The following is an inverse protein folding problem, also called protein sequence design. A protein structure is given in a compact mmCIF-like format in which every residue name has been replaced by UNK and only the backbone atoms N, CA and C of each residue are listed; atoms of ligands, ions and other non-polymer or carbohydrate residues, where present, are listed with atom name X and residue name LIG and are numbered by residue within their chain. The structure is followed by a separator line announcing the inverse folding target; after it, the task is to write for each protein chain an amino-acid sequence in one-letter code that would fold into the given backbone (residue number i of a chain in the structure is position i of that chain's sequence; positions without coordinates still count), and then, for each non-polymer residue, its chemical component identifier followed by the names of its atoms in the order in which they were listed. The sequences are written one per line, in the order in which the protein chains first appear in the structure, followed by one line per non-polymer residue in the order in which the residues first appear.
data_IF_053481568371
#
_entry.id   IF_053481568371
#
_cell.length_a   1.000
_cell.length_b   1.000
_cell.length_c   1.000
_cell.angle_alpha   90.00
_cell.angle_beta   90.00
_cell.angle_gamma   90.00
#
_symmetry.space_group_name_H-M   'P 1'
#
loop_
_entity.id
_entity.type
_entity.pdbx_description
1 polymer ?
#
# COMPACT_ATOMS: atom_id res chain seq x y z
N UNK A 1 -4.58 -18.22 -13.50
CA UNK A 1 -3.55 -17.70 -12.30
C UNK A 1 -2.70 -19.28 -12.48
N UNK A 2 -2.96 -20.13 -12.02
CA UNK A 2 -2.19 -21.20 -11.99
C UNK A 2 -1.40 -22.09 -13.06
N UNK A 3 -1.92 -21.75 -14.86
CA UNK A 3 -1.56 -22.29 -15.61
C UNK A 3 -0.33 -21.14 -16.18
N UNK A 4 0.36 -20.32 -15.67
CA UNK A 4 1.00 -19.43 -15.95
C UNK A 4 2.43 -20.44 -15.66
N UNK A 5 2.49 -21.23 -14.43
CA UNK A 5 3.46 -21.99 -14.28
C UNK A 5 3.71 -23.11 -14.92
N UNK A 6 2.73 -23.46 -16.26
CA UNK A 6 3.69 -24.17 -17.38
C UNK A 6 4.56 -23.47 -18.19
N UNK A 7 4.14 -22.10 -18.33
CA UNK A 7 4.93 -21.38 -19.04
C UNK A 7 6.88 -21.13 -18.14
N UNK A 8 6.45 -20.94 -17.14
CA UNK A 8 7.40 -20.41 -15.87
C UNK A 8 7.60 -21.17 -14.75
N UNK A 9 7.90 -22.41 -14.91
CA UNK A 9 8.17 -23.17 -13.78
C UNK A 9 8.51 -22.92 -12.64
N UNK A 10 9.54 -22.10 -12.36
CA UNK A 10 9.82 -21.53 -11.34
C UNK A 10 9.35 -19.93 -10.27
N UNK A 11 7.91 -19.65 -11.48
CA UNK A 11 7.17 -18.40 -10.63
C UNK A 11 5.99 -18.82 -9.30
N UNK A 12 6.73 -18.19 -8.64
CA UNK A 12 5.71 -18.46 -7.40
C UNK A 12 4.72 -17.90 -7.40
N UNK A 13 2.95 -18.46 -6.91
CA UNK A 13 1.62 -17.79 -7.11
C UNK A 13 1.08 -17.38 -5.51
N UNK A 14 1.54 -16.27 -5.05
CA UNK A 14 0.76 -15.81 -3.71
C UNK A 14 -0.90 -15.58 -3.58
N UNK A 15 -1.58 -16.26 -2.74
CA UNK A 15 -2.78 -15.63 -2.37
C UNK A 15 -2.81 -14.75 -1.42
N UNK A 16 -3.01 -13.54 -1.60
CA UNK A 16 -3.45 -12.24 -0.95
C UNK A 16 -4.91 -12.29 -0.45
N UNK A 17 -4.92 -11.99 0.52
CA UNK A 17 -6.49 -12.14 1.21
C UNK A 17 -6.83 -11.00 1.89
N UNK A 18 -7.39 -9.75 1.67
CA UNK A 18 -7.35 -8.65 2.49
C UNK A 18 -7.88 -7.18 2.04
N UNK A 19 -7.35 -6.18 1.76
CA UNK A 19 -7.59 -5.48 0.61
C UNK A 19 -8.55 -4.10 1.10
N UNK A 20 -7.76 -2.78 1.34
CA UNK A 20 -8.75 -1.69 1.94
C UNK A 20 -10.20 -1.66 2.42
N UNK A 21 -10.98 -1.95 1.41
CA UNK A 21 -12.50 -2.19 1.30
C UNK A 21 -12.92 -3.09 1.78
N UNK A 22 -12.17 -4.58 2.38
CA UNK A 22 -13.00 -5.13 3.35
C UNK A 22 -12.72 -4.86 4.90
N UNK A 23 -12.36 -3.89 4.96
CA UNK A 23 -12.04 -2.99 6.78
C UNK A 23 -12.18 -2.23 6.47
N UNK A 24 -13.47 -1.62 5.60
CA UNK A 24 -14.06 0.20 5.64
C UNK A 24 -15.17 -0.05 7.00
N UNK A 25 -14.90 0.83 7.22
CA UNK A 25 -15.87 1.24 9.14
C UNK A 25 -17.58 0.51 8.38
N UNK A 26 -18.35 0.09 9.25
CA UNK A 26 -19.54 -0.50 9.69
C UNK A 26 -19.88 -1.57 7.93
N UNK A 27 -18.89 -1.87 7.72
CA UNK A 27 -19.54 -3.24 6.82
C UNK A 27 -19.09 -4.94 7.37
N UNK A 28 -20.21 -5.47 6.52
CA UNK A 28 -20.24 -6.88 7.44
C UNK A 28 -18.61 -7.70 7.55
N UNK A 29 -17.83 -7.21 6.83
CA UNK A 29 -16.32 -7.82 7.02
C UNK A 29 -15.80 -7.32 7.67
N UNK A 30 -15.83 -5.86 8.10
CA UNK A 30 -15.13 -5.32 9.18
C UNK A 30 -14.23 -5.87 10.20
N UNK A 31 -15.41 -6.69 10.94
CA UNK A 31 -15.43 -7.64 12.73
C UNK A 31 -14.71 -9.19 12.28
N UNK A 32 -14.79 -9.55 11.02
CA UNK A 32 -14.38 -11.31 10.55
C UNK A 32 -13.01 -11.41 11.19
N UNK A 33 -11.70 -10.60 10.72
CA UNK A 33 -10.58 -10.62 11.58
C UNK A 33 -10.38 -11.16 12.63
N UNK A 34 -10.85 -9.72 13.34
CA UNK A 34 -10.80 -9.90 14.79
C UNK A 34 -11.14 -10.89 15.58
N UNK A 35 -12.34 -11.09 15.14
CA UNK A 35 -13.17 -12.56 15.39
C UNK A 35 -12.18 -13.65 15.22
N UNK A 36 -11.72 -14.03 14.33
CA UNK A 36 -11.33 -14.97 13.82
C UNK A 36 -9.66 -14.85 14.90
N UNK A 37 -9.26 -14.00 14.92
CA UNK A 37 -7.86 -13.74 15.47
C UNK A 37 -7.81 -13.80 17.03
N UNK A 38 -9.01 -13.79 17.67
CA UNK A 38 -9.01 -13.54 19.35
C UNK A 38 -9.26 -14.77 19.90
N UNK A 39 -9.85 -16.30 19.02
CA UNK A 39 -9.79 -17.37 19.65
C UNK A 39 -9.60 -18.41 18.92
N UNK A 40 -8.28 -19.76 19.85
CA UNK A 40 -7.74 -20.47 18.78
C UNK A 40 -8.58 -21.45 17.78
N UNK A 41 -9.50 -21.65 18.17
CA UNK A 41 -10.59 -22.74 17.32
C UNK A 41 -10.79 -22.18 15.86
N UNK A 42 -11.21 -20.38 15.84
CA UNK A 42 -11.53 -19.62 14.77
C UNK A 42 -10.05 -19.30 14.06
N UNK A 43 -8.65 -18.90 14.65
CA UNK A 43 -6.97 -19.05 14.46
C UNK A 43 -7.15 -20.55 13.68
N UNK A 44 -7.60 -21.82 13.87
CA UNK A 44 -6.97 -22.67 13.79
C UNK A 44 -8.43 -23.11 12.29
N UNK A 45 -9.45 -23.08 12.09
CA UNK A 45 -10.43 -22.75 11.02
C UNK A 45 -9.58 -21.89 10.48
N UNK A 46 -9.02 -20.46 10.78
CA UNK A 46 -8.88 -19.82 9.16
C UNK A 46 -7.34 -19.58 9.06
N UNK A 47 -6.52 -20.57 9.54
CA UNK A 47 -5.01 -21.09 9.10
C UNK A 47 -5.52 -22.49 8.02
N UNK A 48 -6.97 -22.95 8.54
CA UNK A 48 -7.49 -23.27 6.92
C UNK A 48 -8.21 -22.94 6.10
N UNK A 49 -8.78 -21.51 6.30
CA UNK A 49 -9.15 -20.56 5.65
C UNK A 49 -9.02 -18.86 5.75
N UNK A 50 -8.45 -18.19 4.91
CA UNK A 50 -7.49 -17.50 5.15
C UNK A 50 -7.82 -15.77 4.34
N UNK A 51 -7.97 -14.69 5.42
CA UNK A 51 -8.10 -12.99 5.39
C UNK A 51 -7.49 -12.02 6.03
N UNK A 52 -6.70 -11.28 6.60
CA UNK A 52 -6.67 -9.75 6.18
C UNK A 52 -5.78 -9.10 7.17
N UNK A 53 -5.55 -7.85 6.89
CA UNK A 53 -5.20 -6.44 7.79
C UNK A 53 -6.19 -5.39 8.50
N UNK A 54 -5.86 -4.23 9.44
CA UNK A 54 -4.54 -3.76 9.78
C UNK A 54 -5.16 -4.46 11.68
N UNK A 55 -4.16 -5.20 12.19
CA UNK A 55 -4.67 -5.28 13.80
C UNK A 55 -4.31 -3.83 14.69
N UNK A 56 -5.27 -3.97 15.68
CA UNK A 56 -4.51 -2.77 16.30
C UNK A 56 -5.28 -1.31 15.96
N UNK A 57 -5.65 -0.77 14.79
CA UNK A 57 -5.92 0.62 14.62
C UNK A 57 -7.39 0.74 15.28
N UNK A 58 -7.99 1.74 15.42
CA UNK A 58 -8.68 2.15 16.14
C UNK A 58 -10.35 2.65 15.34
N UNK A 59 -9.33 3.54 13.85
CA UNK A 59 -10.07 3.84 13.02
C UNK A 59 -10.22 3.20 12.20
N UNK A 60 -10.02 1.33 12.13
CA UNK A 60 -10.79 0.36 11.56
C UNK A 60 -11.21 -0.38 12.31
N UNK A 61 -11.84 -0.05 13.78
CA UNK A 61 -12.12 -0.97 14.65
C UNK A 61 -10.96 -2.18 15.40
N UNK A 62 -10.11 -1.89 15.34
CA UNK A 62 -9.12 -2.60 15.80
C UNK A 62 -9.01 -2.40 17.39
N UNK A 63 -8.38 -3.53 18.39
CA UNK A 63 -8.18 -3.44 19.60
C UNK A 63 -6.74 -3.71 19.94
N UNK A 64 -6.18 -2.97 21.18
CA UNK A 64 -4.66 -3.37 21.49
C UNK A 64 -4.38 -5.12 21.01
N UNK A 65 -5.66 -5.99 21.98
CA UNK A 65 -5.00 -7.40 21.53
C UNK A 65 -4.89 -7.97 20.50
N UNK A 66 -5.31 -7.18 20.02
CA UNK A 66 -5.19 -7.95 17.76
C UNK A 66 -3.59 -7.44 17.79
N UNK A 67 -2.83 -7.11 18.20
CA UNK A 67 -1.25 -6.81 17.76
C UNK A 67 -0.69 -8.33 18.28
N UNK A 68 -0.86 -9.26 19.25
CA UNK A 68 -0.08 -10.11 20.11
C UNK A 68 -1.14 -11.44 19.18
N UNK A 69 -2.53 -10.67 19.20
CA UNK A 69 -3.79 -12.58 18.18
C UNK A 69 -3.05 -12.33 17.03
N UNK A 70 -2.22 -11.44 16.46
CA UNK A 70 -1.88 -11.05 14.85
C UNK A 70 -0.16 -12.12 14.86
N UNK A 71 0.24 -12.28 16.01
CA UNK A 71 1.26 -12.77 15.95
C UNK A 71 1.04 -14.70 16.26
N UNK A 72 -0.33 -14.37 17.01
CA UNK A 72 -0.15 -15.80 17.25
C UNK A 72 -0.78 -16.47 15.85
N UNK A 73 -1.91 -15.80 15.37
CA UNK A 73 -2.41 -16.04 14.05
C UNK A 73 -1.64 -16.67 13.07
N UNK A 74 -0.39 -15.63 12.59
CA UNK A 74 0.55 -15.89 12.12
C UNK A 74 1.69 -17.00 12.42
N UNK A 75 1.27 -17.55 13.47
CA UNK A 75 2.06 -18.78 14.51
C UNK A 75 1.51 -20.11 13.81
N UNK A 76 0.06 -20.08 14.14
CA UNK A 76 -0.70 -21.17 13.63
C UNK A 76 -0.93 -21.56 11.91
N UNK A 77 -1.14 -20.44 11.15
CA UNK A 77 -0.61 -20.20 10.04
C UNK A 77 0.71 -21.50 9.87
N UNK A 78 1.56 -20.87 9.91
CA UNK A 78 2.91 -21.48 10.11
C UNK A 78 2.90 -22.55 10.15
N UNK A 79 2.20 -23.16 11.13
CA UNK A 79 2.52 -24.36 12.06
C UNK A 79 1.21 -25.62 10.82
N UNK A 80 0.46 -25.20 10.19
CA UNK A 80 -0.38 -25.68 9.23
C UNK A 80 0.45 -26.00 8.27
N UNK A 81 1.28 -24.80 7.35
CA UNK A 81 1.96 -25.14 6.24
C UNK A 81 3.20 -25.89 6.72
N UNK A 82 3.66 -26.09 7.78
CA UNK A 82 4.79 -26.87 7.83
C UNK A 82 3.91 -28.53 7.86
N UNK A 83 3.18 -28.75 8.34
CA UNK A 83 2.45 -30.24 8.92
C UNK A 83 2.08 -30.48 7.36
N UNK A 84 1.16 -29.73 6.57
CA UNK A 84 1.05 -29.76 4.91
C UNK A 84 2.37 -30.13 4.20
N UNK A 85 3.24 -30.48 4.69
CA UNK A 85 4.50 -30.94 3.87
C UNK A 85 4.76 -30.28 2.43
N UNK A 86 3.66 -29.18 2.52
CA UNK A 86 3.68 -28.22 1.47
C UNK A 86 4.79 -27.39 0.88
N UNK A 87 5.80 -26.47 -0.05
CA UNK A 87 6.39 -25.52 0.24
C UNK A 87 5.41 -24.54 -0.06
N UNK A 88 4.86 -23.80 0.66
CA UNK A 88 4.09 -22.60 1.20
C UNK A 88 4.77 -21.90 2.08
N UNK A 89 4.08 -20.49 1.60
CA UNK A 89 4.87 -19.36 1.93
C UNK A 89 3.86 -18.49 2.68
N UNK A 90 4.36 -17.26 3.54
CA UNK A 90 3.38 -16.59 4.14
C UNK A 90 4.09 -15.26 4.33
N UNK A 91 3.55 -14.04 3.73
CA UNK A 91 4.01 -12.36 3.51
C UNK A 91 2.88 -11.61 3.98
N UNK A 92 3.29 -10.86 4.57
CA UNK A 92 1.82 -9.83 4.90
C UNK A 92 2.29 -8.39 3.97
N UNK A 93 1.36 -7.75 4.03
CA UNK A 93 1.40 -5.89 3.83
C UNK A 93 1.57 -5.07 4.86
N UNK A 94 2.48 -4.33 5.08
CA UNK A 94 2.30 -3.77 6.07
C UNK A 94 2.04 -1.64 5.59
N UNK A 95 1.55 -1.69 6.27
CA UNK A 95 1.75 0.17 5.82
C UNK A 95 3.23 1.62 6.23
N UNK A 96 3.32 2.20 5.59
CA UNK A 96 4.61 3.11 5.46
C UNK A 96 4.34 4.25 6.81
N UNK A 97 2.89 4.18 6.85
CA UNK A 97 2.84 5.32 7.98
C UNK A 97 3.34 4.84 9.07
N UNK A 98 3.72 5.45 10.29
CA UNK A 98 3.97 5.32 11.76
C UNK A 98 2.60 5.00 12.02
N UNK A 99 1.74 5.55 12.18
CA UNK A 99 0.46 5.90 13.19
C UNK A 99 -0.43 4.25 12.66
N UNK A 100 -0.05 3.63 11.75
CA UNK A 100 -0.33 2.24 11.40
C UNK A 100 -0.06 1.67 11.89
N UNK A 101 1.50 1.56 11.60
CA UNK A 101 2.91 0.89 11.48
C UNK A 101 3.20 0.32 13.17
N UNK A 102 3.14 1.25 14.18
CA UNK A 102 2.73 0.83 15.67
C UNK A 102 2.13 -0.52 16.07
N UNK A 103 0.87 -0.81 15.42
CA UNK A 103 -0.38 -2.27 15.51
C UNK A 103 0.42 -3.52 14.81
N UNK A 104 1.85 -3.44 14.41
CA UNK A 104 2.53 -4.85 13.90
C UNK A 104 3.74 -4.37 14.74
N UNK A 105 3.80 -5.93 15.47
CA UNK A 105 4.76 -6.49 16.48
C UNK A 105 5.80 -7.44 15.18
N UNK A 106 6.48 -6.33 14.48
CA UNK A 106 7.05 -6.64 13.36
C UNK A 106 8.57 -8.35 13.75
N UNK A 107 9.18 -7.82 14.61
CA UNK A 107 10.05 -8.78 15.02
C UNK A 107 9.25 -10.38 14.95
N UNK A 108 7.55 -10.03 16.34
CA UNK A 108 6.53 -11.49 16.12
C UNK A 108 6.18 -11.91 15.13
N UNK A 109 6.09 -11.26 14.41
CA UNK A 109 5.76 -11.63 12.84
C UNK A 109 6.22 -12.13 11.72
N UNK A 110 7.46 -11.63 11.65
CA UNK A 110 8.68 -11.96 10.79
C UNK A 110 9.63 -13.45 11.48
N UNK A 111 8.92 -13.45 12.77
CA UNK A 111 9.68 -15.35 13.30
C UNK A 111 8.78 -16.21 12.39
N UNK A 112 7.52 -16.09 11.84
CA UNK A 112 6.43 -17.26 11.00
C UNK A 112 6.48 -16.27 9.58
N UNK A 113 6.76 -15.40 9.56
CA UNK A 113 6.52 -14.85 7.59
C UNK A 113 7.74 -14.79 7.18
N UNK A 114 7.87 -14.65 6.29
CA UNK A 114 9.00 -15.00 4.94
C UNK A 114 9.57 -13.78 4.54
N UNK A 115 8.68 -12.92 4.91
CA UNK A 115 8.65 -11.31 4.26
C UNK A 115 7.46 -10.40 4.39
N UNK A 116 7.68 -9.33 4.40
CA UNK A 116 6.95 -7.95 4.58
C UNK A 116 6.63 -7.12 3.00
N UNK A 117 5.80 -7.01 2.68
CA UNK A 117 5.79 -5.72 1.44
C UNK A 117 5.07 -4.75 2.20
N UNK A 118 6.11 -3.57 1.85
CA UNK A 118 6.09 -2.36 2.60
C UNK A 118 4.96 -1.71 1.16
N UNK A 119 3.85 -0.76 1.98
CA UNK A 119 3.05 0.18 1.13
C UNK A 119 3.80 1.53 1.16
N UNK A 120 4.62 1.75 0.04
CA UNK A 120 5.61 2.66 -0.24
C UNK A 120 4.93 3.75 -1.27
N UNK A 121 3.61 3.39 -0.98
CA UNK A 121 2.58 4.46 -1.82
C UNK A 121 1.35 5.03 -1.07
N UNK A 122 0.67 5.67 -1.42
CA UNK A 122 -0.32 6.59 -0.88
C UNK A 122 0.27 7.29 0.39
N UNK A 123 0.84 7.92 -0.04
CA UNK A 123 1.92 8.73 1.10
C UNK A 123 0.98 10.17 1.91
N UNK A 124 0.39 10.64 0.25
CA UNK A 124 0.06 11.24 0.56
C UNK A 124 -1.34 11.27 -0.31
N UNK A 125 -2.64 12.33 0.02
CA UNK A 125 -3.69 12.03 -1.00
C UNK A 125 -4.64 12.98 -0.08
N UNK A 126 -5.83 12.80 -1.14
CA UNK A 126 -6.94 13.54 -0.79
C UNK A 126 -7.80 13.74 0.80
N UNK A 127 -7.02 12.74 1.45
CA UNK A 127 -7.04 12.43 3.03
C UNK A 127 -6.35 13.84 3.87
N UNK A 128 -5.13 14.37 3.05
CA UNK A 128 -4.84 15.77 3.37
C UNK A 128 -5.34 16.47 3.78
N UNK A 129 -6.92 16.52 3.63
CA UNK A 129 -8.11 18.14 3.71
C UNK A 129 -7.48 19.15 4.76
N UNK A 130 -7.24 18.47 6.17
CA UNK A 130 -6.60 18.78 7.25
C UNK A 130 -5.39 20.60 6.92
N UNK A 131 -4.78 20.15 5.92
CA UNK A 131 -3.48 20.95 5.53
C UNK A 131 -3.25 20.66 4.25
N UNK A 132 -4.60 20.94 3.03
CA UNK A 132 -5.12 20.20 1.92
C UNK A 132 -3.86 21.25 1.01
N UNK A 133 -2.61 19.99 1.08
CA UNK A 133 -1.88 21.07 0.23
C UNK A 133 -1.92 19.06 -0.94
N UNK A 134 -1.05 19.96 -2.17
CA UNK A 134 -0.46 18.70 -3.04
C UNK A 134 0.44 18.11 -3.13
N UNK A 135 1.14 17.17 -2.77
CA UNK A 135 2.09 16.17 -2.64
C UNK A 135 2.78 15.16 -3.09
N UNK A 136 3.87 14.53 -3.15
CA UNK A 136 3.75 13.31 -3.97
C UNK A 136 3.51 12.13 -3.30
N UNK A 137 2.56 11.03 -3.38
CA UNK A 137 2.05 9.60 -2.69
C UNK A 137 3.47 8.79 -2.69
N UNK A 138 4.51 8.92 -3.21
CA UNK A 138 5.50 8.44 -3.78
C UNK A 138 6.79 8.52 -3.09
N UNK A 139 7.06 10.08 -2.76
CA UNK A 139 8.09 10.41 -2.26
C UNK A 139 9.18 9.41 -1.66
N UNK A 140 10.55 9.29 -2.42
CA UNK A 140 11.57 8.30 -1.88
C UNK A 140 12.08 8.92 -0.51
N UNK A 141 12.16 10.17 -0.30
CA UNK A 141 12.74 10.83 0.43
C UNK A 141 12.05 10.45 1.84
N UNK A 142 10.39 10.40 1.88
CA UNK A 142 9.82 9.52 2.93
C UNK A 142 9.30 8.17 3.03
N UNK A 143 9.60 7.58 1.92
CA UNK A 143 9.62 6.11 1.71
C UNK A 143 10.84 5.69 2.67
N UNK A 144 12.08 6.43 2.59
CA UNK A 144 13.20 5.94 3.38
C UNK A 144 13.18 6.11 5.25
N UNK A 145 12.39 7.10 5.06
CA UNK A 145 12.20 7.52 6.22
C UNK A 145 11.10 5.98 6.90
N UNK A 146 9.96 5.65 6.04
CA UNK A 146 9.26 4.66 6.93
C UNK A 146 10.07 3.61 7.07
N UNK A 147 11.05 3.24 6.19
CA UNK A 147 11.42 2.59 6.36
C UNK A 147 12.61 1.81 7.32
N UNK A 148 13.33 3.49 7.64
CA UNK A 148 14.09 3.45 9.17
C UNK A 148 13.58 2.98 10.50
N UNK A 149 12.14 2.86 10.16
CA UNK A 149 11.05 2.39 11.26
C UNK A 149 11.27 0.73 11.38
N UNK A 150 11.36 0.04 10.29
CA UNK A 150 11.83 -1.17 10.14
C UNK A 150 12.82 -1.67 10.76
N UNK A 151 14.08 -0.99 10.66
CA UNK A 151 15.47 -1.23 10.64
C UNK A 151 15.43 -0.96 12.30
N UNK A 152 14.95 -0.41 12.71
CA UNK A 152 15.25 0.58 14.59
C UNK A 152 14.36 -0.57 15.22
N UNK A 153 13.39 -2.06 14.52
CA UNK A 153 12.90 -2.99 14.89
C UNK A 153 13.64 -4.17 14.83
N UNK A 154 14.50 -4.16 14.62
CA UNK A 154 16.15 -5.19 13.31
C UNK A 154 15.17 -6.34 12.51
N UNK A 155 14.39 -5.42 12.09
CA UNK A 155 13.85 -6.31 10.72
C UNK A 155 14.58 -6.38 9.24
N UNK A 156 15.19 -7.15 9.07
CA UNK A 156 16.25 -7.38 8.07
C UNK A 156 15.58 -6.91 6.54
N UNK A 157 16.90 -6.04 5.80
CA UNK A 157 16.53 -5.51 4.30
C UNK A 157 16.08 -6.16 3.16
N UNK A 158 16.58 -7.84 3.87
CA UNK A 158 16.12 -9.09 2.87
C UNK A 158 14.82 -9.93 2.98
N UNK A 159 13.98 -9.27 4.30
CA UNK A 159 12.55 -9.75 4.55
C UNK A 159 11.69 -8.50 4.26
N UNK A 160 11.92 -7.45 3.58
CA UNK A 160 11.16 -6.34 3.09
C UNK A 160 11.05 -6.25 1.45
N UNK A 161 9.80 -6.14 0.79
CA UNK A 161 9.72 -6.34 -0.76
C UNK A 161 9.21 -4.71 -0.38
N UNK A 162 9.65 -3.91 -1.53
CA UNK A 162 9.27 -2.46 -1.86
C UNK A 162 8.52 -2.54 -2.89
N UNK A 163 7.34 -1.63 -1.92
CA UNK A 163 5.72 -1.69 -3.13
C UNK A 163 6.33 -0.43 -4.33
N UNK A 164 5.22 -0.60 -5.11
CA UNK A 164 5.29 0.25 -6.44
C UNK A 164 4.26 0.73 -6.73
N UNK A 165 3.60 1.23 -6.53
CA UNK A 165 2.23 2.19 -6.98
C UNK A 165 2.31 2.25 -8.34
N UNK A 166 1.99 1.79 -9.26
CA UNK A 166 1.13 1.81 -11.26
C UNK A 166 0.25 2.53 -11.47
N UNK A 167 -0.30 4.26 -10.64
CA UNK A 167 -0.83 4.91 -10.57
C UNK A 167 -0.36 6.41 -9.79
N UNK A 168 -1.54 6.98 -9.88
CA UNK A 168 -1.26 8.19 -9.57
C UNK A 168 -2.11 9.11 -8.19
N UNK A 169 -1.57 9.63 -7.67
CA UNK A 169 -2.83 10.41 -6.81
C UNK A 169 -2.35 12.03 -7.42
N UNK A 170 -4.10 12.35 -7.38
CA UNK A 170 -4.39 12.85 -7.92
C UNK A 170 -5.59 14.59 -7.28
N UNK A 171 -5.42 15.43 -7.62
CA UNK A 171 -6.11 16.68 -7.09
C UNK A 171 -6.90 17.83 -8.15
N UNK A 172 -7.42 18.61 -7.80
CA UNK A 172 -7.97 19.19 -8.51
C UNK A 172 -7.39 21.00 -7.70
N UNK A 173 -6.25 21.73 -7.78
CA UNK A 173 -6.03 22.78 -6.88
C UNK A 173 -6.69 24.11 -7.24
N UNK A 174 -6.63 24.63 -5.71
CA UNK A 174 -7.48 25.03 -5.50
C UNK A 174 -7.39 27.19 -6.33
N UNK A 175 -5.85 27.27 -6.75
CA UNK A 175 -5.33 27.78 -7.39
C UNK A 175 -4.49 26.98 -8.75
N UNK A 176 -5.32 27.96 -9.49
CA UNK A 176 -4.53 27.24 -11.38
C UNK A 176 -3.14 27.81 -11.59
N UNK A 177 -2.82 28.78 -10.66
CA UNK A 177 -1.40 29.48 -11.14
C UNK A 177 -0.48 28.99 -10.30
N UNK A 178 -0.68 28.04 -8.75
CA UNK A 178 -0.04 27.23 -8.39
C UNK A 178 0.14 26.04 -8.84
N UNK A 179 1.25 25.65 -9.40
CA UNK A 179 1.11 24.15 -9.95
C UNK A 179 2.42 23.28 -9.44
N UNK A 180 2.91 23.95 -8.08
CA UNK A 180 4.18 22.86 -7.81
C UNK A 180 3.77 21.86 -6.28
N UNK A 181 4.62 21.19 -5.87
CA UNK A 181 4.25 20.50 -4.38
C UNK A 181 4.00 21.88 -3.20
N UNK A 182 3.27 21.17 -2.53
CA UNK A 182 2.61 22.43 -1.91
C UNK A 182 1.88 23.77 -2.03
N UNK A 183 1.49 23.31 -2.45
CA UNK A 183 0.18 24.36 -3.60
C UNK A 183 -1.36 23.69 -3.33
N UNK A 184 -2.11 24.28 -2.76
CA UNK A 184 -3.53 24.08 -2.16
C UNK A 184 -4.40 23.30 -2.82
N UNK A 185 -5.09 22.50 -2.38
CA UNK A 185 -5.81 21.58 -3.29
C UNK A 185 -7.36 21.82 -2.94
N UNK A 186 -8.51 21.73 -3.21
CA UNK A 186 -9.67 21.90 -3.14
C UNK A 186 -10.53 20.65 -2.76
N UNK A 187 -10.20 19.61 -3.66
CA UNK A 187 -10.74 18.14 -3.93
C UNK A 187 -10.09 17.12 -4.35
N UNK A 188 -10.49 16.29 -4.82
CA UNK A 188 -9.72 15.20 -5.41
C UNK A 188 -9.61 15.53 -7.34
N UNK A 189 -8.84 15.17 -7.84
CA UNK A 189 -8.99 15.17 -9.34
C UNK A 189 -10.70 14.50 -10.30
N UNK A 190 -10.90 14.76 -11.51
CA UNK A 190 -11.42 14.12 -11.73
C UNK A 190 -11.20 12.96 -11.89
N UNK A 191 -12.22 11.78 -12.37
CA UNK A 191 -12.54 10.13 -12.17
C UNK A 191 -11.82 10.13 -13.46
N UNK A 192 -10.39 9.07 -13.53
CA UNK A 192 -10.46 8.48 -14.92
C UNK A 192 -11.59 7.60 -15.61
N UNK A 193 -11.29 7.78 -17.13
CA UNK A 193 -12.34 7.15 -17.94
C UNK A 193 -12.40 5.91 -17.43
N UNK A 194 -11.28 4.91 -16.64
CA UNK A 194 -11.26 3.60 -16.43
C UNK A 194 -11.24 3.20 -15.05
N UNK A 195 -10.69 3.85 -14.51
CA UNK A 195 -10.32 3.89 -12.92
C UNK A 195 -11.95 4.55 -12.29
N UNK A 196 -12.58 5.47 -12.62
CA UNK A 196 -14.08 5.89 -12.26
C UNK A 196 -13.68 6.40 -10.71
N UNK A 197 -12.48 6.95 -10.26
CA UNK A 197 -12.63 7.44 -8.61
C UNK A 197 -11.28 8.71 -8.72
N UNK A 198 -12.46 9.40 -8.18
CA UNK A 198 -12.18 11.06 -7.75
C UNK A 198 -10.41 10.85 -7.16
N UNK A 199 -9.66 11.74 -7.58
CA UNK A 199 -8.13 11.47 -6.98
C UNK A 199 -7.11 10.12 -7.10
N UNK A 200 -7.62 9.54 -8.33
CA UNK A 200 -6.68 8.35 -8.60
C UNK A 200 -6.84 8.21 -10.34
N UNK A 201 -5.71 7.87 -10.69
CA UNK A 201 -5.62 7.74 -11.82
C UNK A 201 -4.32 6.71 -12.66
N UNK A 202 -4.81 5.46 -12.66
CA UNK A 202 -3.97 4.42 -13.29
C UNK A 202 -3.00 4.99 -14.55
N UNK A 203 -1.68 4.62 -14.07
CA UNK A 203 -0.67 4.88 -15.23
C UNK A 203 -0.72 5.06 -16.86
N UNK A 204 -1.98 3.93 -16.84
CA UNK A 204 -1.93 4.11 -18.23
C UNK A 204 -3.26 5.24 -18.61
N UNK A 205 -4.07 6.16 -17.57
CA UNK A 205 -5.11 7.11 -17.96
C UNK A 205 -4.09 7.73 -17.90
N UNK A 206 -2.88 8.31 -17.08
CA UNK A 206 -1.94 9.72 -17.02
C UNK A 206 -0.99 9.73 -18.70
N UNK A 207 -1.21 8.39 -18.95
CA UNK A 207 -0.22 8.21 -20.32
C UNK A 207 -1.18 8.94 -21.72
N UNK A 208 -2.40 8.26 -21.72
CA UNK A 208 -3.55 8.87 -22.30
C UNK A 208 -3.74 10.30 -22.29
N UNK A 209 -3.38 11.42 -21.18
CA UNK A 209 -3.51 12.36 -20.98
C UNK A 209 -2.45 13.19 -21.30
N UNK A 210 -0.94 12.62 -21.18
CA UNK A 210 -0.03 12.92 -22.28
C UNK A 210 0.04 12.77 -23.54
N UNK A 211 -0.62 11.39 -24.29
CA UNK A 211 -0.54 11.67 -25.33
C UNK A 211 -1.54 12.48 -26.19
N UNK A 212 -2.91 12.76 -25.67
CA UNK A 212 -3.31 14.18 -25.99
C UNK A 212 -3.02 15.18 -25.81
N UNK A 213 -2.07 15.79 -25.22
CA UNK A 213 -1.78 16.73 -24.72
C UNK A 213 -0.22 16.67 -24.52
N UNK A 214 0.15 16.53 -26.06
CA UNK A 214 1.76 16.63 -25.82
C UNK A 214 2.50 18.32 -25.59
N UNK A 215 1.98 19.19 -24.94
CA UNK A 215 2.33 20.50 -24.29
C UNK A 215 2.66 20.31 -22.90
N UNK A 216 1.78 19.51 -22.39
CA UNK A 216 1.98 19.07 -20.83
C UNK A 216 3.61 19.20 -20.47
N UNK A 217 3.93 19.86 -19.76
CA UNK A 217 5.17 20.29 -18.93
C UNK A 217 4.84 19.04 -17.67
N UNK A 218 5.95 17.99 -17.69
CA UNK A 218 6.01 16.62 -17.04
C UNK A 218 7.30 17.60 -16.43
N UNK A 219 7.28 17.59 -14.90
CA UNK A 219 8.34 17.85 -13.96
C UNK A 219 8.35 17.02 -13.33
N UNK A 220 9.91 16.56 -12.99
CA UNK A 220 10.77 15.34 -12.35
C UNK A 220 11.31 15.82 -11.51
N UNK A 221 10.97 15.36 -10.18
CA UNK A 221 11.61 15.48 -9.31
C UNK A 221 12.58 14.36 -8.64
N UNK A 222 13.91 14.62 -8.63
CA UNK A 222 15.09 14.09 -8.69
C UNK A 222 15.41 13.75 -7.21
N UNK A 223 15.05 14.13 -6.13
CA UNK A 223 15.18 14.13 -5.11
C UNK A 223 13.90 13.24 -3.94
N UNK A 224 13.03 13.43 -4.56
CA UNK A 224 11.44 12.69 -4.37
C UNK A 224 11.40 11.63 -5.03
N UNK A 225 12.36 11.05 -6.40
CA UNK A 225 12.25 9.86 -7.36
C UNK A 225 10.82 10.10 -7.75
N UNK A 226 10.05 11.42 -8.10
CA UNK A 226 8.81 11.05 -8.76
C UNK A 226 8.33 12.03 -9.78
N UNK A 227 7.79 11.31 -10.65
CA UNK A 227 6.94 13.00 -11.60
C UNK A 227 5.59 13.25 -11.29
N UNK A 228 5.48 15.11 -11.26
CA UNK A 228 4.18 15.33 -11.74
C UNK A 228 3.73 16.43 -12.42
N UNK A 229 2.61 16.35 -12.78
CA UNK A 229 1.83 17.69 -13.90
C UNK A 229 0.77 18.48 -13.75
N UNK A 230 0.38 19.46 -14.00
CA UNK A 230 -0.82 20.41 -14.00
C UNK A 230 -1.36 19.43 -14.65
N UNK A 231 -2.56 19.70 -15.47
CA UNK A 231 -2.96 19.76 -16.98
C UNK A 231 -4.91 20.59 -16.50
N UNK A 232 -5.61 20.53 -17.50
CA UNK A 232 -6.89 20.87 -17.95
C UNK A 232 -7.45 22.04 -16.60
N UNK A 233 -6.47 23.09 -16.76
CA UNK A 233 -6.24 24.32 -16.49
C UNK A 233 -6.05 24.01 -14.01
N UNK A 234 -6.62 23.47 -13.72
CA UNK A 234 -6.61 22.91 -12.15
C UNK A 234 -6.53 21.57 -11.97
N UNK A 235 -5.95 20.98 -12.67
CA UNK A 235 -5.74 19.12 -12.17
C UNK A 235 -4.33 19.24 -11.96
N UNK A 236 -4.13 18.54 -10.91
CA UNK A 236 -2.46 18.13 -10.75
C UNK A 236 -2.23 16.48 -10.25
N UNK A 237 -1.21 16.00 -10.55
CA UNK A 237 -0.94 14.55 -10.06
C UNK A 237 0.44 14.60 -10.16
N UNK A 238 0.68 13.64 -9.02
CA UNK A 238 2.00 12.66 -8.71
C UNK A 238 1.99 11.42 -9.08
N UNK A 239 2.93 10.82 -9.87
CA UNK A 239 3.03 9.70 -10.31
C UNK A 239 4.32 8.75 -10.81
N UNK A 240 4.68 7.64 -10.85
CA UNK A 240 5.90 7.31 -10.83
C UNK A 240 5.47 6.41 -12.75
N UNK A 241 7.02 6.53 -13.37
CA UNK A 241 7.24 5.95 -14.84
C UNK A 241 8.63 5.13 -14.61
N UNK A 242 9.28 4.70 -15.49
CA UNK A 242 10.19 3.94 -15.93
C UNK A 242 11.76 4.59 -15.26
N UNK A 243 11.44 6.24 -15.30
CA UNK A 243 12.98 6.84 -14.56
C UNK A 243 12.84 6.65 -13.36
N UNK A 244 11.64 6.97 -12.58
CA UNK A 244 11.70 7.50 -11.49
C UNK A 244 11.54 5.52 -10.60
N UNK A 245 10.45 4.64 -10.92
CA UNK A 245 10.91 3.24 -10.87
C UNK A 245 12.58 3.25 -10.87
N UNK A 246 13.01 3.02 -11.72
CA UNK A 246 14.81 2.95 -11.73
C UNK A 246 15.56 3.60 -10.83
N UNK A 247 15.05 4.46 -10.36
CA UNK A 247 15.83 5.83 -8.95
C UNK A 247 15.49 4.93 -8.05
N UNK A 248 14.16 4.35 -7.59
CA UNK A 248 13.66 3.86 -6.87
C UNK A 248 14.53 2.40 -6.17
N UNK A 249 14.99 1.46 -7.41
CA UNK A 249 15.89 0.17 -7.46
C UNK A 249 17.14 0.48 -7.18
N UNK A 250 17.54 1.55 -7.30
CA UNK A 250 19.15 1.90 -7.74
C UNK A 250 19.44 2.55 -5.73
#
# INVERSE_FOLDING_TARGET
MAKLKTAKPSLQIWLSISGWTFSDDNTPTQPVFRNIAREKRYREIFANNRRREYPGAPDRGGKPDDVDNFVLLLKEIRAVFDRSGRNLGISLTIPASYWYLKWFDLPGLLEYADFVNLMSYDLHGVWDSNNPTVLAHTNLTEIALAAELLWRVGVKPSQVSLGFGFYGRAFTLQDSSCTKPDCPFKEGARPGVCTDTSGYLAYYEVQDILQKNPDIKVIHDKEAAVKYMAWDKDQWISFDDADTFKQKVE
#
